data_IF_538869154053
#
_entry.id   IF_538869154053
#
_cell.length_a   1.000
_cell.length_b   1.000
_cell.length_c   1.000
_cell.angle_alpha   90.00
_cell.angle_beta   90.00
_cell.angle_gamma   90.00
#
_symmetry.space_group_name_H-M   'P 1'
#
loop_
_entity.id
_entity.type
_entity.pdbx_description
1 polymer ?
#
# COMPACT_ATOMS: atom_id res chain seq x y z
N UNK A 1 1.77 -1.39 -20.32
CA UNK A 1 1.13 -2.86 -20.07
C UNK A 1 -0.18 -1.99 -19.37
N UNK A 2 -1.51 -2.25 -20.10
CA UNK A 2 -2.41 -1.78 -19.37
C UNK A 2 -3.14 -2.80 -18.31
N UNK A 3 -2.94 -1.98 -17.00
CA UNK A 3 -3.70 -2.72 -16.02
C UNK A 3 -5.30 -2.72 -16.40
N UNK A 4 -5.17 -4.34 -17.22
CA UNK A 4 -6.86 -4.70 -17.25
C UNK A 4 -7.15 -5.08 -15.80
N UNK A 5 -8.63 -3.95 -15.38
CA UNK A 5 -9.17 -3.59 -13.94
C UNK A 5 -9.26 -5.20 -13.85
N UNK A 6 -8.40 -5.83 -12.64
CA UNK A 6 -8.47 -7.38 -12.42
C UNK A 6 -8.79 -7.20 -11.38
N UNK A 7 -8.96 -6.12 -10.47
CA UNK A 7 -10.64 -6.33 -9.48
C UNK A 7 -10.94 -4.89 -9.74
N UNK A 8 -12.54 -4.65 -9.22
CA UNK A 8 -12.88 -3.20 -9.00
C UNK A 8 -13.93 -3.40 -7.86
N UNK A 9 -13.87 -2.62 -7.17
CA UNK A 9 -15.63 -2.24 -6.49
C UNK A 9 -16.54 -2.03 -6.88
N UNK A 10 -17.32 -2.90 -6.60
CA UNK A 10 -18.81 -3.00 -6.97
C UNK A 10 -19.64 -2.66 -5.76
N UNK A 11 -19.57 -0.92 -5.25
CA UNK A 11 -19.99 -0.55 -4.23
C UNK A 11 -19.40 1.36 -4.86
N UNK A 12 -20.93 2.02 -4.72
CA UNK A 12 -20.58 3.03 -5.26
C UNK A 12 -20.18 3.55 -3.72
N UNK A 13 -19.03 4.56 -3.75
CA UNK A 13 -18.88 5.17 -2.16
C UNK A 13 -18.33 6.67 -2.26
N UNK A 14 -18.74 6.97 -3.61
CA UNK A 14 -18.47 8.58 -3.76
C UNK A 14 -18.95 9.20 -2.46
N UNK A 15 -20.65 8.98 -2.50
CA UNK A 15 -21.01 9.64 -1.19
C UNK A 15 -21.13 10.10 -0.28
N UNK A 16 -20.59 8.53 0.31
CA UNK A 16 -20.21 8.00 2.19
C UNK A 16 -18.63 8.94 2.11
N UNK A 17 -17.98 8.63 0.88
CA UNK A 17 -16.01 9.45 1.22
C UNK A 17 -16.30 10.97 1.38
N UNK A 18 -17.40 11.27 0.57
CA UNK A 18 -17.89 13.15 0.25
C UNK A 18 -18.37 13.54 1.65
N UNK A 19 -19.18 12.50 2.63
CA UNK A 19 -19.56 13.29 3.96
C UNK A 19 -19.11 12.92 4.91
N UNK A 20 -18.60 11.92 4.88
CA UNK A 20 -18.04 11.05 6.20
C UNK A 20 -16.73 10.90 6.49
N UNK A 21 -15.78 11.16 5.54
CA UNK A 21 -14.00 11.31 4.89
C UNK A 21 -13.54 9.91 5.35
N UNK A 22 -14.74 8.74 4.95
CA UNK A 22 -14.24 7.46 4.88
C UNK A 22 -15.48 6.50 4.12
N UNK A 23 -15.03 5.44 3.76
CA UNK A 23 -16.02 4.15 3.21
C UNK A 23 -15.60 3.44 3.69
N UNK A 24 -16.61 2.34 4.23
CA UNK A 24 -16.27 0.74 4.41
C UNK A 24 -16.87 -0.21 3.00
N UNK A 25 -15.71 -0.90 2.22
CA UNK A 25 -15.89 -1.45 1.61
C UNK A 25 -15.59 -3.15 1.58
N UNK A 26 -16.90 -3.99 2.05
CA UNK A 26 -16.64 -5.58 2.35
C UNK A 26 -15.75 -6.34 1.38
N UNK A 27 -15.28 -7.92 1.68
CA UNK A 27 -14.92 -8.33 0.87
C UNK A 27 -15.67 -8.80 -0.37
N UNK A 28 -17.03 -9.09 -0.10
CA UNK A 28 -17.64 -9.46 -1.17
C UNK A 28 -18.29 -8.47 -2.25
N UNK A 29 -18.08 -7.02 -2.43
CA UNK A 29 -17.54 -6.05 -2.90
C UNK A 29 -16.49 -5.95 -3.69
N UNK A 30 -15.42 -6.47 -3.18
CA UNK A 30 -14.35 -6.51 -3.74
C UNK A 30 -13.62 -8.05 -4.28
N UNK A 31 -14.39 -8.69 -5.68
CA UNK A 31 -14.47 -9.79 -5.70
C UNK A 31 -12.63 -10.02 -6.57
N UNK A 32 -12.08 -10.86 -5.95
CA UNK A 32 -11.14 -11.60 -6.61
C UNK A 32 -10.97 -12.05 -7.89
N UNK A 33 -10.99 -12.19 -8.68
CA UNK A 33 -10.79 -13.21 -10.40
C UNK A 33 -9.76 -13.86 -9.80
N UNK A 34 -10.04 -15.30 -10.02
CA UNK A 34 -9.55 -16.68 -9.81
C UNK A 34 -8.42 -16.89 -10.24
N UNK A 35 -8.26 -16.08 -11.15
CA UNK A 35 -6.15 -15.87 -11.79
C UNK A 35 -5.76 -15.20 -10.56
N UNK A 36 -6.23 -14.54 -9.68
CA UNK A 36 -5.63 -13.66 -9.03
C UNK A 36 -5.21 -14.21 -7.76
N UNK A 37 -5.38 -15.20 -7.85
CA UNK A 37 -5.68 -16.11 -6.15
C UNK A 37 -4.18 -16.17 -5.67
N UNK A 38 -2.92 -16.48 -6.17
CA UNK A 38 -1.81 -17.10 -6.52
C UNK A 38 -0.86 -15.75 -6.12
N UNK A 39 -1.45 -14.66 -7.19
CA UNK A 39 -0.86 -13.59 -6.65
C UNK A 39 -1.21 -12.73 -5.44
N UNK A 40 -2.32 -12.94 -5.60
CA UNK A 40 -2.70 -12.47 -3.55
C UNK A 40 -2.25 -13.18 -2.54
N UNK A 41 -2.32 -14.95 -2.99
CA UNK A 41 -1.16 -15.38 -1.66
C UNK A 41 0.04 -15.10 -1.92
N UNK A 42 0.88 -14.88 -3.02
CA UNK A 42 2.21 -14.33 -2.82
C UNK A 42 2.55 -13.11 -2.20
N UNK A 43 1.18 -11.97 -2.35
CA UNK A 43 1.42 -11.16 -1.30
C UNK A 43 1.15 -11.13 0.34
N UNK A 44 0.32 -11.79 0.47
CA UNK A 44 0.34 -12.57 2.05
C UNK A 44 1.47 -13.16 2.21
N UNK A 45 2.14 -13.96 1.57
CA UNK A 45 3.26 -14.80 2.56
C UNK A 45 4.38 -13.40 2.30
N UNK A 46 4.70 -12.34 1.68
CA UNK A 46 5.83 -11.22 1.76
C UNK A 46 5.64 -10.67 3.26
N UNK A 47 4.28 -10.81 4.04
CA UNK A 47 4.39 -10.27 5.46
C UNK A 47 5.14 -10.72 6.37
N UNK A 48 5.61 -12.37 6.21
CA UNK A 48 6.62 -12.86 7.02
C UNK A 48 8.04 -12.68 6.76
N UNK A 49 8.02 -12.26 5.99
CA UNK A 49 9.26 -11.21 5.57
C UNK A 49 9.77 -9.69 5.82
N UNK A 50 8.90 -9.25 6.09
CA UNK A 50 8.65 -8.01 6.16
C UNK A 50 10.13 -7.28 7.58
N UNK A 51 10.72 -6.44 7.52
CA UNK A 51 11.76 -6.23 8.56
C UNK A 51 11.40 -5.33 9.64
N UNK A 52 11.77 -5.70 10.38
CA UNK A 52 11.64 -4.72 11.98
C UNK A 52 11.63 -2.93 11.55
N UNK A 53 10.67 -2.26 11.74
CA UNK A 53 10.47 -0.84 11.72
C UNK A 53 11.56 -0.21 13.40
N UNK A 54 12.94 0.28 12.92
CA UNK A 54 13.90 0.79 13.65
C UNK A 54 13.44 2.37 13.76
N UNK A 55 11.99 2.78 13.39
CA UNK A 55 11.84 4.17 13.60
C UNK A 55 10.79 4.33 14.58
N UNK A 56 10.60 3.17 16.02
CA UNK A 56 9.41 3.10 16.52
C UNK A 56 10.07 3.85 17.76
N UNK A 57 8.67 4.88 18.55
CA UNK A 57 9.37 5.06 19.62
C UNK A 57 9.44 4.27 20.77
N UNK A 58 10.78 4.13 21.89
CA UNK A 58 10.45 3.13 23.44
C UNK A 58 8.99 2.85 23.85
N UNK A 59 9.22 1.83 23.66
CA UNK A 59 8.29 1.29 23.94
C UNK A 59 6.95 0.73 23.11
N UNK A 60 7.03 1.49 22.34
CA UNK A 60 6.32 0.88 20.47
C UNK A 60 6.19 -0.31 20.49
N UNK A 61 5.34 -0.48 20.42
CA UNK A 61 4.61 -2.22 19.92
C UNK A 61 5.21 -2.69 18.55
N UNK A 62 5.36 -3.47 18.63
CA UNK A 62 6.23 -4.22 17.04
C UNK A 62 5.61 -3.87 15.95
N UNK A 63 6.06 -3.42 15.17
CA UNK A 63 6.00 -3.00 13.56
C UNK A 63 7.09 -3.44 12.50
N UNK A 64 6.21 -4.26 11.23
CA UNK A 64 7.32 -4.75 10.56
C UNK A 64 6.77 -3.74 9.48
N UNK A 65 7.46 -3.03 8.28
CA UNK A 65 7.53 -2.60 7.15
C UNK A 65 8.21 -2.56 6.15
N UNK A 66 7.51 -2.56 4.83
CA UNK A 66 8.48 -1.98 3.65
C UNK A 66 7.59 -0.77 2.99
N UNK A 67 8.75 0.33 1.98
CA UNK A 67 7.99 0.83 1.31
C UNK A 67 8.51 1.38 0.34
N UNK A 68 7.48 1.73 -0.69
CA UNK A 68 8.16 2.61 -2.25
C UNK A 68 6.94 3.13 -2.35
N UNK A 69 7.03 3.72 -3.75
CA UNK A 69 6.53 5.06 -3.83
C UNK A 69 6.32 4.64 -5.45
N UNK A 70 5.23 4.71 -5.86
CA UNK A 70 4.74 4.74 -7.13
C UNK A 70 4.03 5.60 -8.26
N UNK A 71 4.16 6.41 -8.88
CA UNK A 71 3.66 6.85 -10.16
C UNK A 71 2.01 6.17 -11.18
N UNK A 72 1.44 6.85 -10.96
CA UNK A 72 0.14 6.34 -11.38
C UNK A 72 -0.11 6.93 -12.56
N UNK A 73 -0.67 6.65 -14.15
CA UNK A 73 -0.73 7.41 -15.13
C UNK A 73 -1.92 7.35 -15.76
N UNK A 74 -3.35 7.91 -14.84
CA UNK A 74 -4.95 7.70 -15.40
C UNK A 74 -5.22 7.55 -16.46
N UNK A 75 -4.70 8.39 -17.64
CA UNK A 75 -4.52 8.32 -18.80
C UNK A 75 -4.13 7.11 -19.72
N UNK A 76 -3.96 6.19 -19.17
CA UNK A 76 -2.93 5.10 -19.73
C UNK A 76 -3.29 4.00 -18.89
N UNK A 77 -3.62 3.94 -17.90
CA UNK A 77 -3.56 3.35 -16.72
C UNK A 77 -2.11 2.03 -16.18
N UNK A 78 -1.07 3.07 -16.22
CA UNK A 78 0.24 2.31 -16.05
C UNK A 78 0.61 2.68 -14.79
N UNK A 79 1.38 1.82 -14.14
CA UNK A 79 1.39 2.60 -12.81
C UNK A 79 3.31 1.65 -13.17
N UNK A 80 3.83 2.96 -12.15
CA UNK A 80 5.56 2.66 -12.69
C UNK A 80 6.42 2.57 -11.42
N UNK A 81 6.90 2.17 -10.17
CA UNK A 81 7.64 2.63 -9.77
C UNK A 81 9.06 3.36 -9.17
N UNK A 82 8.96 4.46 -8.44
CA UNK A 82 9.54 5.48 -8.56
C UNK A 82 11.02 4.39 -7.91
N UNK A 83 12.18 5.20 -7.99
CA UNK A 83 13.29 5.15 -7.48
C UNK A 83 12.89 5.08 -5.99
N UNK A 84 13.80 4.01 -5.21
CA UNK A 84 13.40 4.03 -3.71
C UNK A 84 13.92 5.25 -2.58
N UNK A 85 13.01 6.18 -2.32
CA UNK A 85 13.41 7.31 -1.77
C UNK A 85 13.15 6.86 -0.14
N UNK A 86 13.43 8.03 0.67
CA UNK A 86 13.24 8.06 2.02
C UNK A 86 11.37 8.76 2.43
N UNK A 87 11.11 8.30 3.53
CA UNK A 87 10.06 8.66 4.11
C UNK A 87 9.99 9.59 4.72
N UNK A 88 9.57 10.79 4.80
CA UNK A 88 9.12 12.10 5.98
C UNK A 88 7.86 12.68 5.86
N UNK A 89 7.93 12.67 7.25
CA UNK A 89 6.68 13.34 7.85
C UNK A 89 6.85 14.32 8.43
N UNK A 90 6.17 15.26 8.50
CA UNK A 90 6.29 16.57 9.57
C UNK A 90 6.09 16.07 10.84
N UNK A 91 6.09 17.05 11.40
CA UNK A 91 5.71 17.23 12.82
C UNK A 91 3.97 17.67 13.45
N UNK A 92 3.70 18.18 12.45
CA UNK A 92 2.20 18.58 12.39
C UNK A 92 1.21 17.40 11.84
N UNK A 93 2.06 16.39 11.00
CA UNK A 93 1.12 15.51 10.47
C UNK A 93 1.69 14.32 11.48
N UNK A 94 2.34 14.12 12.44
CA UNK A 94 2.97 13.39 13.18
C UNK A 94 3.39 13.73 14.40
N UNK A 95 3.27 14.34 15.42
CA UNK A 95 3.35 14.85 16.92
C UNK A 95 4.13 13.79 17.62
N UNK A 96 4.39 12.66 17.43
CA UNK A 96 4.70 11.85 18.20
C UNK A 96 6.41 11.21 17.29
N UNK A 97 6.28 11.10 15.96
CA UNK A 97 7.58 11.17 15.73
C UNK A 97 8.03 11.57 14.42
N UNK A 98 7.33 12.50 14.22
CA UNK A 98 7.66 13.48 12.75
C UNK A 98 8.69 14.27 13.10
N UNK A 99 9.11 14.98 11.85
CA UNK A 99 10.32 15.51 11.79
C UNK A 99 11.59 14.86 11.45
N UNK A 100 11.56 13.61 11.17
CA UNK A 100 12.33 12.62 10.89
C UNK A 100 12.36 12.24 9.54
N UNK A 101 13.77 11.82 8.70
CA UNK A 101 13.69 11.14 7.61
C UNK A 101 13.70 9.49 8.36
N UNK A 102 12.87 8.76 7.51
CA UNK A 102 13.32 7.59 7.74
C UNK A 102 13.44 6.75 5.96
N UNK A 103 14.47 5.88 6.24
CA UNK A 103 14.84 4.94 5.50
C UNK A 103 14.63 3.57 5.86
N UNK A 104 13.36 3.35 5.39
CA UNK A 104 12.52 2.24 5.42
C UNK A 104 13.65 1.36 4.06
N UNK A 105 12.96 -0.07 4.46
CA UNK A 105 13.28 -1.18 3.25
C UNK A 105 12.69 -1.38 2.05
N UNK A 106 12.98 -1.33 1.16
CA UNK A 106 11.96 -1.30 -0.26
C UNK A 106 10.97 -2.49 -0.18
N UNK A 107 9.86 -2.54 -1.18
CA UNK A 107 9.43 -3.60 -1.43
C UNK A 107 10.56 -4.24 -2.31
N UNK A 108 9.80 -5.45 -2.19
CA UNK A 108 10.69 -6.99 -3.35
C UNK A 108 10.01 -6.52 -4.48
N UNK A 109 10.90 -6.87 -5.44
CA UNK A 109 10.76 -7.87 -6.59
C UNK A 109 9.45 -7.96 -6.95
N UNK A 110 9.15 -8.91 -5.87
CA UNK A 110 8.23 -10.22 -6.29
C UNK A 110 6.74 -9.17 -5.87
N UNK A 111 7.35 -8.47 -4.83
CA UNK A 111 5.81 -7.26 -4.45
C UNK A 111 5.64 -6.09 -5.90
N UNK A 112 6.51 -5.96 -6.16
CA UNK A 112 6.44 -4.41 -7.29
C UNK A 112 6.35 -5.27 -8.22
N UNK A 113 6.09 -6.41 -8.74
CA UNK A 113 5.51 -7.02 -10.23
C UNK A 113 4.40 -7.88 -10.13
N UNK A 114 3.68 -7.56 -8.33
CA UNK A 114 2.86 -8.76 -8.46
C UNK A 114 1.59 -7.91 -9.31
N UNK A 115 0.81 -9.25 -9.98
CA UNK A 115 -0.05 -8.56 -10.78
C UNK A 115 -1.38 -8.05 -10.23
N UNK A 116 -1.67 -8.75 -8.54
CA UNK A 116 -2.97 -8.28 -7.77
C UNK A 116 -2.65 -7.13 -7.62
#
# INVERSE_FOLDING_TARGET
MKLANLTTIHQDIYDTLETQGYARVLAEHFPMLPEMQNAWQAIRDEYASLPPDKFLPEGGAYRFRRYDSFYFLPASGELYVLPHQDYFQDTDINAVTGGIVRRFAPLTPETVLNPF
#
